data_IF_301605994244
#
_entry.id   IF_301605994244
#
_cell.length_a   1.000
_cell.length_b   1.000
_cell.length_c   1.000
_cell.angle_alpha   90.00
_cell.angle_beta   90.00
_cell.angle_gamma   90.00
#
_symmetry.space_group_name_H-M   'P 1'
#
loop_
_entity.id
_entity.type
_entity.pdbx_description
1 polymer ?
#
# COMPACT_ATOMS: atom_id res chain seq x y z
N UNK A 1 13.99 -10.47 23.12
CA UNK A 1 15.72 -10.24 22.97
C UNK A 1 16.50 -10.28 22.15
N UNK A 2 17.66 -10.00 21.58
CA UNK A 2 17.83 -10.49 20.03
C UNK A 2 18.32 -12.51 20.39
N UNK A 3 18.57 -12.63 18.98
CA UNK A 3 19.40 -14.15 18.98
C UNK A 3 20.73 -13.87 19.20
N UNK A 4 21.77 -14.19 20.27
CA UNK A 4 23.08 -14.37 20.50
C UNK A 4 23.98 -14.90 19.46
N UNK A 5 23.48 -15.29 18.51
CA UNK A 5 24.04 -16.56 17.73
C UNK A 5 24.28 -15.87 16.42
N UNK A 6 22.43 -15.11 15.81
CA UNK A 6 22.64 -14.36 14.83
C UNK A 6 22.92 -12.57 14.50
N UNK A 7 23.01 -12.29 16.17
CA UNK A 7 23.59 -11.16 16.46
C UNK A 7 25.25 -11.35 16.14
N UNK A 8 25.74 -12.53 16.96
CA UNK A 8 27.09 -12.73 16.71
C UNK A 8 27.55 -13.04 15.47
N UNK A 9 26.66 -13.15 14.30
CA UNK A 9 27.10 -13.29 12.86
C UNK A 9 26.95 -12.14 12.34
N UNK A 10 25.96 -11.20 12.41
CA UNK A 10 25.96 -9.76 11.82
C UNK A 10 26.94 -8.74 12.59
N UNK A 11 27.83 -9.27 13.97
CA UNK A 11 28.98 -9.09 13.99
C UNK A 11 30.32 -8.91 13.83
N UNK A 12 30.00 -10.20 12.89
CA UNK A 12 31.87 -10.42 11.94
C UNK A 12 31.43 -9.92 10.65
N UNK A 13 30.45 -8.84 10.17
CA UNK A 13 30.32 -8.18 9.42
C UNK A 13 28.96 -8.41 8.29
N UNK A 14 28.64 -7.61 7.36
CA UNK A 14 27.98 -7.84 6.29
C UNK A 14 28.04 -9.12 5.14
N UNK A 15 29.59 -9.45 4.78
CA UNK A 15 29.62 -10.50 4.17
C UNK A 15 29.11 -11.84 4.93
N UNK A 16 29.34 -12.30 6.02
CA UNK A 16 29.43 -13.02 6.75
C UNK A 16 27.74 -13.22 7.20
N UNK A 17 27.51 -11.90 7.71
CA UNK A 17 25.66 -11.47 7.25
C UNK A 17 24.96 -12.39 6.24
N UNK A 18 25.24 -11.51 5.09
CA UNK A 18 24.58 -12.01 3.54
C UNK A 18 24.96 -13.70 3.24
N UNK A 19 25.85 -13.75 4.07
CA UNK A 19 26.63 -15.57 3.27
C UNK A 19 25.23 -16.35 4.39
N UNK A 20 25.22 -15.82 5.36
CA UNK A 20 24.84 -16.66 6.37
C UNK A 20 23.07 -16.56 6.01
N UNK A 21 22.47 -15.52 5.58
CA UNK A 21 20.86 -15.25 5.00
C UNK A 21 21.33 -16.34 3.50
N UNK A 22 22.05 -16.33 3.02
CA UNK A 22 21.64 -16.89 1.79
C UNK A 22 21.86 -18.33 1.60
N UNK A 23 22.11 -19.31 2.87
CA UNK A 23 22.11 -20.45 3.29
C UNK A 23 21.33 -20.73 4.61
N UNK A 24 20.46 -19.84 5.30
CA UNK A 24 19.34 -20.07 5.99
C UNK A 24 17.94 -18.65 5.22
N UNK A 25 17.45 -19.43 4.37
CA UNK A 25 16.36 -18.50 3.57
C UNK A 25 14.91 -18.44 3.86
N UNK A 26 14.62 -19.70 4.81
CA UNK A 26 13.62 -20.06 5.48
C UNK A 26 13.94 -19.12 6.60
N UNK A 27 14.60 -19.01 7.25
CA UNK A 27 14.79 -18.59 8.81
C UNK A 27 14.34 -16.94 9.35
N UNK A 28 13.39 -16.85 9.92
CA UNK A 28 13.37 -15.24 10.57
C UNK A 28 14.09 -14.53 11.42
N UNK A 29 14.75 -13.60 10.53
CA UNK A 29 16.43 -13.23 11.99
C UNK A 29 15.76 -12.27 12.70
N UNK A 30 16.08 -12.86 14.30
CA UNK A 30 15.64 -11.74 15.56
C UNK A 30 17.04 -11.07 16.14
N UNK A 31 16.72 -9.90 15.43
CA UNK A 31 17.96 -8.64 16.15
C UNK A 31 17.24 -7.26 17.36
N UNK A 32 16.11 -8.10 17.91
CA UNK A 32 15.19 -7.06 18.76
C UNK A 32 15.74 -6.61 20.07
N UNK A 33 16.05 -5.93 20.71
CA UNK A 33 16.07 -5.18 21.15
C UNK A 33 17.93 -5.39 21.23
N UNK A 34 18.85 -5.38 19.94
CA UNK A 34 20.39 -5.30 19.58
C UNK A 34 20.50 -4.35 19.89
N UNK A 35 21.72 -4.09 20.69
CA UNK A 35 22.33 -2.56 20.18
C UNK A 35 23.37 -2.73 19.23
N UNK A 36 23.29 -1.98 17.83
CA UNK A 36 23.68 -1.71 16.33
C UNK A 36 24.37 -0.44 16.34
N UNK A 37 24.73 -0.17 17.29
CA UNK A 37 25.17 1.53 17.42
C UNK A 37 26.26 1.95 16.74
N UNK A 38 26.42 2.64 15.12
CA UNK A 38 27.47 2.88 14.64
C UNK A 38 27.62 1.64 13.99
N UNK A 39 27.01 0.74 13.44
CA UNK A 39 27.28 -0.13 12.86
C UNK A 39 27.28 -0.20 11.61
N UNK A 40 27.94 -0.80 10.29
CA UNK A 40 28.65 -0.92 9.39
C UNK A 40 27.34 -2.02 8.66
N UNK A 41 26.29 -1.47 8.38
CA UNK A 41 25.16 -2.71 7.53
C UNK A 41 25.05 -2.27 6.35
N UNK A 42 25.84 -1.35 5.74
CA UNK A 42 25.64 -1.08 4.48
C UNK A 42 25.24 -2.45 3.16
N UNK A 43 24.65 -2.48 2.51
CA UNK A 43 24.09 -3.67 1.89
C UNK A 43 24.03 -4.75 2.51
N UNK A 44 23.26 -5.39 3.47
CA UNK A 44 23.11 -6.03 4.41
C UNK A 44 21.37 -6.67 4.06
N UNK A 45 21.15 -7.98 4.08
CA UNK A 45 20.24 -8.08 3.29
C UNK A 45 19.51 -8.67 4.91
N UNK A 46 18.54 -7.75 5.55
CA UNK A 46 17.69 -7.69 6.73
C UNK A 46 16.58 -7.89 6.55
N UNK A 47 15.86 -8.39 4.78
CA UNK A 47 14.55 -9.10 4.64
C UNK A 47 13.55 -9.74 5.90
N UNK A 48 12.63 -9.42 6.25
CA UNK A 48 11.75 -9.71 7.05
C UNK A 48 12.62 -9.97 8.37
N UNK A 49 13.46 -9.11 9.18
CA UNK A 49 14.23 -9.75 10.42
C UNK A 49 13.46 -8.81 11.10
N UNK A 50 13.61 -9.13 12.40
CA UNK A 50 12.88 -8.83 13.43
C UNK A 50 14.16 -7.73 14.30
N UNK A 51 13.56 -6.34 13.89
CA UNK A 51 14.64 -5.70 14.35
C UNK A 51 14.09 -4.66 15.73
N UNK A 52 12.60 -5.08 16.18
CA UNK A 52 11.82 -3.91 17.18
C UNK A 52 12.92 -3.55 18.05
N UNK A 53 12.72 -2.21 18.49
CA UNK A 53 12.92 -1.94 19.29
C UNK A 53 14.56 -1.16 19.52
N UNK A 54 15.48 -2.25 18.48
CA UNK A 54 17.11 -2.09 18.20
C UNK A 54 17.17 -0.39 18.06
N UNK A 55 19.04 -0.57 18.74
CA UNK A 55 19.32 0.59 18.84
C UNK A 55 20.19 0.59 17.46
N UNK A 56 19.93 1.68 16.55
CA UNK A 56 20.49 1.91 15.18
C UNK A 56 21.23 3.18 15.32
N UNK A 57 21.28 3.94 16.38
CA UNK A 57 21.70 5.16 16.02
C UNK A 57 23.42 5.06 15.13
N UNK A 58 23.11 6.39 14.59
CA UNK A 58 24.72 6.64 13.63
C UNK A 58 25.32 5.17 12.82
N UNK A 59 24.29 4.54 12.61
CA UNK A 59 24.37 3.15 11.88
C UNK A 59 24.33 3.68 10.83
N UNK A 60 24.94 2.74 9.50
CA UNK A 60 24.97 2.72 8.36
C UNK A 60 24.57 1.61 7.37
N UNK A 61 23.03 2.00 7.27
CA UNK A 61 22.35 1.49 6.07
C UNK A 61 22.19 1.62 4.95
N UNK A 62 23.05 2.24 4.52
CA UNK A 62 22.76 2.51 2.92
C UNK A 62 22.97 0.82 2.08
N UNK A 63 21.91 0.93 0.84
CA UNK A 63 21.44 -0.12 0.40
C UNK A 63 21.21 -1.53 1.04
N UNK A 64 21.23 -1.09 2.12
CA UNK A 64 20.48 -2.22 3.08
C UNK A 64 19.26 -2.97 2.51
N UNK A 65 18.65 -4.09 2.40
CA UNK A 65 17.19 -3.97 1.59
C UNK A 65 17.10 -5.16 3.46
N UNK A 66 15.38 -3.99 3.51
CA UNK A 66 14.88 -3.94 4.57
C UNK A 66 13.49 -4.31 4.48
N UNK A 67 13.15 -4.80 3.60
CA UNK A 67 11.91 -4.96 3.45
C UNK A 67 11.06 -6.09 4.09
N UNK A 68 9.90 -5.67 4.54
CA UNK A 68 9.12 -6.75 5.24
C UNK A 68 9.67 -6.25 6.69
N UNK A 69 10.92 -5.95 6.99
CA UNK A 69 11.76 -6.38 8.32
C UNK A 69 10.40 -5.30 9.70
N UNK A 70 10.87 -5.89 10.68
CA UNK A 70 10.35 -5.28 12.26
C UNK A 70 11.05 -3.99 12.54
N UNK A 71 10.92 -2.59 12.29
CA UNK A 71 11.98 -1.50 13.28
C UNK A 71 11.20 -1.08 14.24
N UNK A 72 9.59 -1.43 14.49
CA UNK A 72 8.73 -0.70 15.62
C UNK A 72 9.48 -0.18 16.58
N UNK A 73 9.45 0.74 16.84
CA UNK A 73 9.65 0.97 18.52
C UNK A 73 11.71 1.51 18.10
N UNK A 74 12.19 1.39 16.98
CA UNK A 74 13.53 1.14 16.96
C UNK A 74 14.30 2.53 17.22
N UNK A 75 15.24 2.76 17.29
CA UNK A 75 16.00 4.12 17.51
C UNK A 75 17.06 3.91 16.24
N UNK A 76 16.57 4.95 14.95
CA UNK A 76 17.96 5.25 13.80
C UNK A 76 18.02 6.87 13.96
N UNK A 77 18.31 7.45 15.27
CA UNK A 77 18.52 8.88 15.08
C UNK A 77 20.23 8.48 14.54
N UNK A 78 20.48 9.70 13.67
CA UNK A 78 21.14 10.13 12.43
C UNK A 78 21.80 8.54 11.64
N UNK A 79 21.16 7.61 11.48
CA UNK A 79 21.26 6.43 10.60
C UNK A 79 21.03 6.58 9.32
N UNK A 80 22.30 6.26 8.00
CA UNK A 80 22.06 6.75 7.28
C UNK A 80 21.15 5.48 6.37
N UNK A 81 19.88 5.62 5.68
CA UNK A 81 19.42 5.10 5.03
C UNK A 81 19.53 4.66 2.74
N UNK A 82 20.66 5.57 2.89
CA UNK A 82 20.24 5.95 1.82
C UNK A 82 20.06 4.73 0.83
N UNK A 83 19.27 4.77 -0.43
CA UNK A 83 19.20 3.90 -1.59
C UNK A 83 19.02 2.14 -0.73
N UNK A 84 18.23 2.51 0.66
CA UNK A 84 17.84 1.41 0.80
C UNK A 84 16.06 0.97 0.47
N UNK A 85 16.49 -0.19 0.58
CA UNK A 85 15.16 -0.88 0.37
C UNK A 85 14.24 -1.32 1.40
N UNK A 86 13.40 -0.38 1.98
CA UNK A 86 12.43 -0.34 2.94
C UNK A 86 10.59 -1.22 2.96
N UNK A 87 10.69 -1.33 1.82
CA UNK A 87 9.06 -1.56 1.25
C UNK A 87 8.73 -2.99 2.26
N UNK A 88 7.12 -2.18 2.53
CA UNK A 88 6.46 -2.49 3.68
C UNK A 88 6.94 -3.07 4.93
N UNK A 89 8.52 -2.54 5.20
CA UNK A 89 8.70 -2.34 6.41
C UNK A 89 7.99 -1.85 7.51
N UNK A 90 7.83 -2.36 8.95
CA UNK A 90 7.19 -1.57 10.12
C UNK A 90 8.05 -0.57 10.87
N UNK A 91 7.89 0.74 10.62
CA UNK A 91 8.58 2.11 11.49
C UNK A 91 7.89 2.67 12.13
N UNK A 92 7.35 2.03 12.37
CA UNK A 92 5.73 2.77 13.71
C UNK A 92 6.41 2.61 14.85
N UNK A 93 6.75 4.38 15.57
CA UNK A 93 6.93 4.72 16.82
C UNK A 93 8.41 4.75 16.77
N UNK A 94 9.00 4.54 15.35
CA UNK A 94 10.28 4.52 15.41
C UNK A 94 11.26 6.23 15.46
N UNK A 95 12.28 6.42 16.09
CA UNK A 95 13.28 7.05 15.88
C UNK A 95 13.83 7.53 14.93
N UNK A 96 13.60 8.38 14.35
CA UNK A 96 14.29 8.63 12.89
C UNK A 96 14.87 10.22 12.82
N UNK A 97 15.32 10.89 13.81
CA UNK A 97 15.93 12.08 14.44
C UNK A 97 17.03 12.31 13.12
N UNK A 98 17.16 13.01 12.62
CA UNK A 98 18.20 13.20 11.56
C UNK A 98 18.82 12.47 10.61
N UNK A 99 18.18 11.03 10.97
CA UNK A 99 18.19 10.18 10.00
C UNK A 99 18.51 10.69 8.23
N UNK A 100 19.45 9.88 7.40
CA UNK A 100 19.23 10.06 6.15
C UNK A 100 18.77 9.53 4.78
N UNK A 101 17.23 9.53 4.76
CA UNK A 101 16.97 8.56 3.49
C UNK A 101 16.46 9.24 2.40
N UNK A 102 17.55 9.28 1.65
CA UNK A 102 17.45 10.15 0.71
C UNK A 102 17.43 8.93 -0.49
N UNK A 103 17.14 8.80 -1.74
CA UNK A 103 16.66 8.05 -2.27
C UNK A 103 16.31 6.49 -1.77
N UNK A 104 15.71 6.40 -0.77
CA UNK A 104 15.29 5.15 0.02
C UNK A 104 14.18 4.70 -1.04
N UNK A 105 13.77 3.14 -0.84
CA UNK A 105 12.41 3.30 -1.89
C UNK A 105 11.50 2.97 -0.38
N UNK A 106 10.33 3.65 -0.11
CA UNK A 106 9.59 4.16 0.77
C UNK A 106 8.08 3.49 0.45
N UNK A 107 8.04 1.99 0.03
CA UNK A 107 6.73 1.73 -0.50
C UNK A 107 6.00 0.99 0.54
N UNK A 108 4.61 1.24 0.96
CA UNK A 108 4.02 0.76 1.85
C UNK A 108 4.67 0.33 2.86
N UNK A 109 5.26 1.16 3.79
CA UNK A 109 5.58 1.41 5.01
C UNK A 109 5.27 2.11 6.16
N UNK A 110 4.72 1.54 7.26
CA UNK A 110 3.99 1.82 8.39
C UNK A 110 5.39 2.71 9.36
N UNK A 111 4.77 4.31 9.25
CA UNK A 111 5.77 5.35 9.99
C UNK A 111 4.51 5.86 10.82
N UNK A 112 3.75 5.04 11.06
CA UNK A 112 2.82 6.10 12.43
C UNK A 112 3.47 6.41 13.56
N UNK A 113 3.65 7.01 14.11
CA UNK A 113 4.03 7.76 15.28
C UNK A 113 4.72 8.12 15.25
N UNK A 114 6.28 7.40 14.04
CA UNK A 114 7.38 7.70 13.74
C UNK A 114 7.96 9.29 13.76
N UNK A 115 9.32 9.65 14.83
CA UNK A 115 9.91 10.97 14.96
C UNK A 115 10.61 11.04 13.32
N UNK A 116 10.22 11.89 12.08
CA UNK A 116 11.73 12.13 11.13
C UNK A 116 11.47 13.56 11.66
N UNK A 117 11.64 14.39 12.90
CA UNK A 117 12.35 15.48 12.86
C UNK A 117 13.54 15.74 12.37
N UNK A 118 13.93 16.99 11.55
CA UNK A 118 15.67 17.12 10.85
C UNK A 118 16.10 15.95 10.73
N UNK A 119 14.48 14.97 9.93
CA UNK A 119 15.33 13.55 8.77
C UNK A 119 15.86 14.32 7.42
N UNK A 120 16.33 13.77 6.66
CA UNK A 120 16.57 14.09 5.19
C UNK A 120 15.61 13.00 4.19
N UNK A 121 15.01 13.84 3.59
CA UNK A 121 13.99 13.03 2.67
C UNK A 121 14.20 13.59 1.20
N UNK A 122 15.98 13.13 0.38
CA UNK A 122 16.15 13.87 -0.53
C UNK A 122 15.58 12.65 -1.85
N UNK A 123 15.04 12.92 -2.87
CA UNK A 123 14.60 12.09 -3.92
C UNK A 123 13.83 10.52 -3.34
N UNK A 124 13.23 11.17 -2.32
CA UNK A 124 12.37 9.88 -1.80
C UNK A 124 11.36 9.35 -2.01
N UNK A 125 10.87 8.32 -2.20
CA UNK A 125 9.75 7.94 -3.16
C UNK A 125 8.76 7.32 -1.56
N UNK A 126 7.71 8.28 -1.52
CA UNK A 126 6.70 8.17 -0.04
C UNK A 126 5.69 7.57 -0.66
N UNK A 127 5.86 6.40 -1.53
CA UNK A 127 4.04 5.86 -2.23
C UNK A 127 3.23 4.72 -1.12
N UNK A 128 2.11 5.36 -0.77
CA UNK A 128 1.00 4.14 0.27
C UNK A 128 2.02 4.20 1.58
N UNK A 129 2.94 5.15 2.04
CA UNK A 129 3.54 4.99 3.48
C UNK A 129 2.12 5.69 4.50
N UNK A 130 1.89 4.63 5.75
CA UNK A 130 1.10 5.64 6.72
C UNK A 130 1.75 6.35 7.21
N UNK A 131 2.20 7.72 7.63
CA UNK A 131 2.61 8.62 8.03
C UNK A 131 1.77 8.89 8.98
N UNK A 132 0.47 8.27 9.48
CA UNK A 132 -0.67 9.26 10.80
C UNK A 132 0.16 8.96 11.79
N UNK A 133 -0.02 10.63 12.22
CA UNK A 133 0.48 10.98 13.72
C UNK A 133 2.20 11.35 13.48
N UNK A 134 2.89 10.97 12.37
CA UNK A 134 4.05 10.71 12.14
C UNK A 134 4.47 12.65 12.15
N UNK A 135 6.26 12.68 12.67
CA UNK A 135 6.36 13.96 13.12
C UNK A 135 7.53 14.73 12.23
N UNK A 136 7.35 15.76 11.10
CA UNK A 136 8.44 15.88 10.74
C UNK A 136 9.19 17.49 10.79
N UNK A 137 8.66 17.85 11.80
CA UNK A 137 9.68 19.15 12.25
C UNK A 137 10.91 19.26 11.44
N UNK A 138 11.28 20.61 10.90
CA UNK A 138 12.48 20.56 10.85
C UNK A 138 12.93 19.36 9.56
N UNK A 139 12.29 18.54 9.02
CA UNK A 139 12.62 17.92 7.84
C UNK A 139 12.87 18.63 6.30
N UNK A 140 13.65 18.00 6.07
CA UNK A 140 14.78 18.23 4.80
C UNK A 140 14.35 17.62 3.48
N UNK A 141 13.39 18.46 2.83
CA UNK A 141 12.72 17.95 1.69
C UNK A 141 13.31 18.62 0.38
N UNK A 142 13.90 17.42 -0.64
CA UNK A 142 14.56 17.83 -1.49
C UNK A 142 13.93 16.58 -3.16
N UNK A 143 12.82 17.56 -3.60
CA UNK A 143 12.30 16.38 -4.96
C UNK A 143 11.70 15.13 -4.22
N UNK A 144 10.92 14.94 -3.13
CA UNK A 144 10.08 13.49 -2.80
C UNK A 144 9.14 13.46 -3.42
N UNK A 145 8.45 12.27 -3.60
CA UNK A 145 7.39 12.46 -3.84
C UNK A 145 6.43 11.61 -2.68
N UNK A 146 5.20 12.34 -2.60
CA UNK A 146 4.00 11.86 -1.80
C UNK A 146 3.03 11.31 -2.74
N UNK A 147 3.04 10.11 -2.46
CA UNK A 147 1.69 9.97 -3.68
C UNK A 147 0.84 8.15 -2.58
N UNK A 148 -0.27 8.50 -2.44
CA UNK A 148 -1.10 7.94 -2.14
C UNK A 148 -1.26 7.57 -0.69
N UNK A 149 -0.96 8.63 0.15
CA UNK A 149 -0.72 9.01 1.45
C UNK A 149 -1.65 10.20 2.03
N UNK A 150 -1.87 9.90 3.39
CA UNK A 150 -2.67 10.90 4.04
C UNK A 150 -1.56 11.56 4.72
N UNK A 151 -1.93 13.55 4.34
CA UNK A 151 -0.68 14.11 5.15
C UNK A 151 -1.36 15.31 5.95
N UNK A 152 -2.93 14.74 6.24
CA UNK A 152 -3.55 15.39 7.28
C UNK A 152 -2.98 15.31 8.77
N UNK A 153 -2.87 14.43 9.25
CA UNK A 153 -2.29 13.90 10.62
C UNK A 153 -1.23 13.92 10.67
N UNK A 154 -0.59 14.55 9.67
CA UNK A 154 1.02 14.77 9.73
C UNK A 154 1.24 15.86 10.66
N UNK A 155 2.44 15.77 11.66
CA UNK A 155 2.62 16.76 12.75
C UNK A 155 4.21 17.59 12.07
N UNK A 156 3.80 18.85 11.84
CA UNK A 156 5.14 19.78 11.78
C UNK A 156 5.21 20.20 10.14
N UNK A 157 4.66 19.77 9.43
CA UNK A 157 4.67 20.14 8.15
C UNK A 157 4.58 21.62 7.87
N UNK A 158 4.18 22.54 8.36
CA UNK A 158 4.36 23.92 8.17
C UNK A 158 6.43 24.19 8.42
N UNK A 159 7.04 23.35 9.39
CA UNK A 159 8.11 23.54 9.97
C UNK A 159 8.94 22.41 9.02
N UNK A 160 8.61 22.37 8.16
CA UNK A 160 9.58 21.79 6.86
C UNK A 160 10.35 22.40 6.07
N UNK A 161 11.49 22.20 5.78
CA UNK A 161 12.79 22.88 5.13
C UNK A 161 12.34 22.17 3.40
N UNK A 162 12.00 23.45 2.70
CA UNK A 162 12.15 22.49 1.38
C UNK A 162 13.82 22.76 0.59
N UNK A 163 14.15 22.04 0.16
CA UNK A 163 15.60 22.71 -0.89
C UNK A 163 15.15 22.19 -2.50
N UNK A 164 13.63 21.92 -2.73
CA UNK A 164 13.54 21.96 -4.28
C UNK A 164 12.13 21.78 -3.60
N UNK A 165 11.44 21.17 -4.98
CA UNK A 165 9.79 20.87 -5.30
C UNK A 165 9.12 19.66 -4.69
N UNK A 166 8.31 19.15 -4.30
CA UNK A 166 7.81 18.29 -3.78
C UNK A 166 7.13 17.94 -5.15
N UNK A 167 7.15 16.59 -5.32
CA UNK A 167 5.88 15.66 -6.38
C UNK A 167 4.50 15.60 -4.97
N UNK A 168 3.48 15.85 -5.61
CA UNK A 168 2.31 15.90 -4.29
C UNK A 168 1.65 15.06 -5.79
N UNK A 169 0.89 14.21 -5.19
CA UNK A 169 0.18 13.53 -5.95
C UNK A 169 -1.42 13.48 -5.74
N UNK A 170 -2.06 13.73 -7.41
CA UNK A 170 -4.06 14.41 -6.52
C UNK A 170 -4.35 13.31 -5.72
N UNK A 171 -3.76 12.04 -5.39
CA UNK A 171 -4.62 10.90 -4.76
C UNK A 171 -4.05 11.40 -3.30
N UNK A 172 -3.11 12.03 -2.66
CA UNK A 172 -2.51 12.77 -1.80
C UNK A 172 -3.32 13.52 -1.13
N UNK A 173 -3.71 14.16 -2.68
CA UNK A 173 -4.29 15.71 -2.02
C UNK A 173 -6.02 15.20 -1.33
N UNK A 174 -6.75 14.21 -2.10
CA UNK A 174 -7.88 13.87 -2.13
C UNK A 174 -7.81 12.84 -0.83
N UNK A 175 -6.70 12.22 -0.52
CA UNK A 175 -6.78 11.43 0.66
C UNK A 175 -6.28 12.08 2.20
N UNK A 176 -6.24 12.93 1.85
CA UNK A 176 -5.87 14.23 3.10
C UNK A 176 -7.44 15.21 3.03
N UNK A 177 -7.98 14.79 2.52
CA UNK A 177 -8.87 15.54 2.27
C UNK A 177 -8.81 17.36 2.14
N UNK A 178 -7.74 17.48 1.56
CA UNK A 178 -7.46 18.86 0.94
C UNK A 178 -6.89 19.48 2.23
N UNK A 179 -6.78 18.98 3.36
CA UNK A 179 -6.35 19.06 4.79
C UNK A 179 -4.41 19.12 4.76
N UNK A 180 -4.15 19.51 3.96
CA UNK A 180 -2.87 19.82 3.32
C UNK A 180 -2.09 21.48 3.89
N UNK A 181 -1.53 21.23 4.80
CA UNK A 181 -1.30 23.16 5.16
C UNK A 181 -0.74 23.66 4.02
N UNK A 182 -1.30 24.84 4.17
CA UNK A 182 -0.80 25.67 2.62
C UNK A 182 0.38 25.87 2.54
N UNK A 183 0.74 26.28 3.23
CA UNK A 183 2.63 26.65 3.63
C UNK A 183 3.21 25.74 2.75
N UNK A 184 3.10 24.63 3.09
CA UNK A 184 3.75 23.04 3.09
C UNK A 184 3.61 23.11 1.16
N UNK A 185 2.26 23.26 0.95
CA UNK A 185 1.91 23.01 -0.47
C UNK A 185 3.11 23.81 -1.10
N UNK A 186 2.31 25.55 -1.27
CA UNK A 186 3.44 26.60 -1.50
C UNK A 186 4.33 26.36 -2.07
N UNK A 187 5.92 26.30 -0.62
CA UNK A 187 7.03 25.36 -0.68
C UNK A 187 7.17 24.67 -1.50
N UNK A 188 5.85 23.25 -1.30
CA UNK A 188 6.49 22.35 -2.39
C UNK A 188 6.00 22.69 -3.82
N UNK A 189 5.67 23.47 -4.11
CA UNK A 189 5.74 24.43 -5.41
C UNK A 189 4.50 24.05 -6.04
N UNK A 190 3.28 23.68 -5.46
CA UNK A 190 1.45 23.69 -5.84
C UNK A 190 1.23 25.32 -6.13
N UNK A 191 0.61 25.17 -7.46
CA UNK A 191 -0.03 26.78 -7.91
C UNK A 191 -0.92 27.36 -7.20
N UNK A 192 -1.07 28.46 -7.01
CA UNK A 192 -1.91 29.67 -5.74
C UNK A 192 -3.54 28.92 -6.47
N UNK A 193 -3.37 28.78 -7.80
CA UNK A 193 -4.41 28.53 -7.92
C UNK A 193 -5.64 27.24 -7.74
N UNK A 194 -4.28 26.38 -7.57
CA UNK A 194 -4.62 25.31 -7.55
C UNK A 194 -5.13 25.01 -6.17
N UNK A 195 -4.16 25.67 -4.87
CA UNK A 195 -4.23 25.30 -3.62
C UNK A 195 -6.18 26.61 -3.32
N UNK A 196 -6.29 27.72 -3.57
CA UNK A 196 -7.40 28.15 -3.62
C UNK A 196 -8.61 27.64 -3.75
N UNK A 197 -9.20 26.54 -5.27
CA UNK A 197 -9.86 25.83 -5.68
C UNK A 197 -9.37 24.42 -4.62
N UNK A 198 -8.52 23.63 -4.24
CA UNK A 198 -8.49 22.59 -3.71
C UNK A 198 -9.64 22.15 -2.57
N UNK A 199 -9.79 22.86 -1.46
CA UNK A 199 -11.22 22.50 -0.78
C UNK A 199 -12.63 22.43 -1.51
N UNK A 200 -12.66 22.93 -3.16
CA UNK A 200 -14.03 22.54 -3.43
C UNK A 200 -13.75 21.76 -4.13
N UNK A 201 -12.66 20.83 -4.62
CA UNK A 201 -12.71 19.82 -5.41
C UNK A 201 -12.76 18.78 -4.67
N UNK A 202 -12.22 18.78 -3.15
CA UNK A 202 -12.10 18.18 -2.71
C UNK A 202 -13.52 17.65 -1.26
N UNK A 203 -13.96 18.67 -1.38
CA UNK A 203 -15.08 18.70 -0.40
C UNK A 203 -16.78 18.12 -1.40
N UNK A 204 -16.53 17.68 -3.11
CA UNK A 204 -17.11 16.95 -3.46
C UNK A 204 -16.88 15.44 -3.28
N UNK A 205 -17.78 14.71 -2.92
CA UNK A 205 -17.96 13.22 -2.73
C UNK A 205 -17.39 12.84 -3.99
N UNK A 206 -16.57 12.64 -4.11
CA UNK A 206 -16.05 12.09 -5.08
C UNK A 206 -15.22 11.26 -4.17
N UNK A 207 -15.56 9.94 -3.99
CA UNK A 207 -15.05 9.31 -3.19
C UNK A 207 -14.17 8.13 -4.36
N UNK A 208 -13.10 8.44 -4.02
CA UNK A 208 -11.55 8.48 -4.60
C UNK A 208 -11.26 7.00 -4.62
N UNK A 209 -11.98 5.97 -5.18
CA UNK A 209 -11.48 4.35 -4.43
C UNK A 209 -11.03 4.22 -5.63
N UNK A 210 -9.67 3.58 -6.04
CA UNK A 210 -9.21 2.69 -6.50
C UNK A 210 -9.19 1.85 -6.71
N UNK A 211 -9.78 1.36 -7.66
CA UNK A 211 -10.14 -0.19 -7.81
C UNK A 211 -9.11 -0.80 -9.29
N UNK A 212 -8.89 -2.03 -8.40
CA UNK A 212 -8.22 -3.41 -9.59
C UNK A 212 -8.61 -4.42 -9.85
N UNK A 213 -8.82 -4.37 -11.39
CA UNK A 213 -9.56 -5.55 -11.29
C UNK A 213 -8.61 -6.83 -11.45
N UNK A 214 -8.91 -7.99 -11.06
CA UNK A 214 -8.03 -9.20 -11.19
C UNK A 214 -9.10 -10.14 -11.87
N UNK A 215 -8.51 -11.03 -13.18
CA UNK A 215 -8.91 -11.84 -13.81
C UNK A 215 -8.12 -12.56 -14.58
N UNK A 216 -8.41 -14.05 -15.72
CA UNK A 216 -7.57 -14.60 -16.11
C UNK A 216 -8.27 -13.65 -17.32
N UNK A 217 -7.20 -14.20 -18.02
CA UNK A 217 -6.98 -13.43 -20.07
C UNK A 217 -8.19 -13.69 -20.75
N UNK A 218 -8.53 -14.91 -20.24
CA UNK A 218 -9.77 -15.98 -20.89
C UNK A 218 -11.17 -15.08 -20.80
N UNK A 219 -11.18 -14.36 -19.26
CA UNK A 219 -12.13 -13.18 -19.47
C UNK A 219 -12.48 -11.81 -19.75
N UNK A 220 -11.46 -11.59 -20.46
CA UNK A 220 -11.18 -10.46 -20.82
C UNK A 220 -12.16 -9.35 -21.51
N UNK A 221 -13.18 -10.27 -22.31
CA UNK A 221 -14.47 -9.56 -22.75
C UNK A 221 -15.34 -8.95 -21.56
N UNK A 222 -15.74 -9.87 -20.86
CA UNK A 222 -16.37 -8.94 -19.54
C UNK A 222 -15.57 -8.33 -18.69
N UNK A 223 -14.30 -8.18 -18.25
CA UNK A 223 -13.24 -7.46 -17.58
C UNK A 223 -13.26 -5.75 -18.33
N UNK A 224 -13.29 -6.03 -19.68
CA UNK A 224 -13.15 -4.63 -20.57
C UNK A 224 -14.87 -3.88 -20.69
N UNK A 225 -15.62 -4.98 -20.76
CA UNK A 225 -17.01 -4.37 -20.44
C UNK A 225 -17.09 -3.66 -18.75
N UNK A 226 -16.76 -4.62 -18.00
CA UNK A 226 -16.80 -3.89 -16.37
C UNK A 226 -16.21 -2.79 -16.15
N UNK A 227 -14.87 -2.65 -16.72
CA UNK A 227 -14.30 -1.25 -16.82
C UNK A 227 -14.77 -0.46 -17.41
N UNK A 228 -15.26 -0.39 -18.56
CA UNK A 228 -15.66 0.94 -19.53
C UNK A 228 -16.90 1.15 -18.69
N UNK A 229 -17.61 0.04 -18.05
CA UNK A 229 -19.01 0.97 -16.77
C UNK A 229 -18.55 1.61 -15.81
N UNK A 230 -17.84 1.31 -14.79
CA UNK A 230 -16.75 1.59 -14.03
C UNK A 230 -16.24 2.97 -14.09
N UNK A 231 -15.26 3.56 -15.32
CA UNK A 231 -15.29 4.48 -16.14
C UNK A 231 -15.89 5.58 -16.48
N UNK A 232 -16.75 4.75 -16.69
CA UNK A 232 -18.22 5.93 -17.15
C UNK A 232 -19.28 6.52 -16.02
N UNK A 233 -18.96 6.08 -14.87
CA UNK A 233 -19.50 6.13 -13.49
C UNK A 233 -18.06 6.97 -12.87
N UNK A 234 -17.30 7.24 -13.31
CA UNK A 234 -15.72 7.74 -12.80
C UNK A 234 -14.98 7.42 -11.76
N UNK A 235 -15.23 5.85 -11.67
CA UNK A 235 -14.43 5.10 -10.71
C UNK A 235 -13.18 4.73 -11.43
N UNK A 236 -12.39 4.97 -10.77
CA UNK A 236 -10.60 5.08 -11.35
C UNK A 236 -10.35 3.46 -11.13
N UNK A 237 -10.40 2.96 -12.16
CA UNK A 237 -10.07 1.29 -12.64
C UNK A 237 -8.56 1.25 -13.00
N UNK A 238 -8.05 -0.18 -12.98
CA UNK A 238 -6.81 -0.57 -13.30
C UNK A 238 -6.79 -2.40 -13.97
N UNK A 239 -6.37 -2.62 -14.47
CA UNK A 239 -5.91 -4.39 -14.75
C UNK A 239 -4.97 -4.99 -14.17
N UNK A 240 -4.99 -5.99 -14.16
CA UNK A 240 -3.97 -7.18 -14.63
C UNK A 240 -4.96 -8.07 -15.03
N UNK A 241 -4.33 -8.59 -16.17
CA UNK A 241 -4.48 -9.73 -17.04
C UNK A 241 -3.43 -10.99 -16.32
N UNK A 242 -3.79 -11.89 -16.43
CA UNK A 242 -3.03 -13.29 -16.02
C UNK A 242 -1.61 -13.43 -17.33
N UNK A 243 -1.92 -13.00 -18.19
CA UNK A 243 -1.20 -12.99 -19.16
C UNK A 243 -0.12 -11.62 -19.36
N UNK A 244 -0.16 -10.87 -18.81
CA UNK A 244 1.43 -10.08 -18.49
C UNK A 244 2.67 -11.04 -18.23
N UNK A 245 3.08 -11.55 -19.38
CA UNK A 245 4.57 -11.77 -19.30
C UNK A 245 5.82 -11.22 -18.88
N UNK A 246 5.66 -11.18 -17.44
CA UNK A 246 6.68 -10.01 -16.88
C UNK A 246 6.98 -11.22 -15.68
N UNK A 247 8.30 -11.07 -15.62
CA UNK A 247 9.13 -12.45 -14.68
C UNK A 247 8.87 -12.45 -13.17
N UNK A 248 9.72 -13.01 -12.64
CA UNK A 248 9.18 -13.00 -10.72
C UNK A 248 9.50 -11.87 -10.33
N UNK A 249 9.86 -10.91 -10.57
CA UNK A 249 10.27 -9.86 -10.35
C UNK A 249 8.76 -8.88 -10.00
N UNK A 250 7.54 -9.31 -10.28
CA UNK A 250 6.23 -8.89 -11.19
C UNK A 250 5.00 -9.69 -9.84
N UNK A 251 5.30 -10.68 -9.33
CA UNK A 251 4.74 -11.78 -8.67
C UNK A 251 4.26 -11.04 -7.68
N UNK A 252 5.46 -9.82 -6.86
CA UNK A 252 5.27 -9.05 -6.12
C UNK A 252 4.59 -7.34 -6.63
N UNK A 253 4.84 -7.21 -8.02
CA UNK A 253 3.25 -6.35 -8.08
C UNK A 253 2.08 -6.63 -8.09
N UNK A 254 1.21 -7.81 -8.16
CA UNK A 254 0.13 -7.83 -8.02
C UNK A 254 0.03 -8.08 -6.37
N UNK A 255 0.97 -8.58 -5.72
CA UNK A 255 0.98 -8.15 -3.65
C UNK A 255 0.78 -6.14 -3.87
N UNK A 256 1.42 -5.93 -4.50
CA UNK A 256 2.00 -4.11 -4.03
C UNK A 256 0.15 -3.92 -4.84
N UNK A 257 0.24 -4.19 -5.93
CA UNK A 257 -1.26 -3.70 -7.01
C UNK A 257 -2.13 -3.80 -5.84
N UNK A 258 -2.87 -5.18 -5.01
CA UNK A 258 -3.45 -4.87 -3.99
C UNK A 258 -3.15 -4.47 -2.87
N UNK A 259 -1.80 -4.19 -2.25
CA UNK A 259 -1.66 -3.14 -0.91
C UNK A 259 -2.06 -1.55 -1.80
N UNK A 260 -1.59 -1.46 -2.80
CA UNK A 260 -2.01 0.24 -3.67
C UNK A 260 -3.55 0.59 -3.82
N UNK A 261 -4.07 -0.38 -4.30
CA UNK A 261 -5.41 -0.06 -4.51
C UNK A 261 -6.69 -0.08 -3.52
N UNK A 262 -7.46 0.71 -3.35
CA UNK A 262 -9.03 0.77 -1.82
C UNK A 262 -9.28 -0.79 -2.52
N UNK A 263 -9.80 -1.55 -3.53
CA UNK A 263 -10.24 -2.18 -3.82
C UNK A 263 -10.32 -2.88 -5.12
N UNK A 264 -10.14 -4.19 -4.62
CA UNK A 264 -9.67 -5.71 -5.48
C UNK A 264 -11.30 -6.50 -6.23
N UNK A 265 -11.35 -5.94 -7.18
CA UNK A 265 -12.83 -6.74 -8.18
C UNK A 265 -12.08 -7.96 -8.43
N UNK A 266 -12.20 -8.92 -7.78
CA UNK A 266 -11.69 -10.57 -8.09
C UNK A 266 -12.90 -11.28 -9.15
N UNK A 267 -12.50 -11.53 -10.64
CA UNK A 267 -13.31 -12.07 -11.35
C UNK A 267 -13.25 -13.44 -11.22
N UNK A 268 -14.05 -14.50 -11.10
CA UNK A 268 -13.96 -15.49 -10.51
C UNK A 268 -15.10 -16.28 -11.50
N UNK A 269 -14.18 -17.03 -12.33
CA UNK A 269 -14.52 -18.06 -13.64
C UNK A 269 -14.13 -19.37 -13.64
N UNK A 270 -14.14 -20.58 -14.28
CA UNK A 270 -13.54 -21.89 -14.18
C UNK A 270 -12.28 -21.66 -14.50
N UNK A 271 -11.78 -20.00 -15.47
CA UNK A 271 -10.28 -19.83 -15.34
C UNK A 271 -9.04 -19.48 -14.56
N UNK A 272 -9.92 -18.76 -13.66
CA UNK A 272 -9.58 -17.87 -12.65
C UNK A 272 -9.06 -19.45 -11.41
N UNK A 273 -10.13 -19.73 -11.23
CA UNK A 273 -10.47 -20.78 -10.19
C UNK A 273 -9.64 -22.30 -10.05
N UNK A 274 -9.19 -22.17 -10.91
CA UNK A 274 -7.98 -23.36 -11.71
C UNK A 274 -6.51 -22.85 -11.07
N UNK A 275 -6.24 -21.59 -11.09
CA UNK A 275 -4.83 -21.09 -11.55
C UNK A 275 -5.03 -20.80 -9.50
N UNK A 276 -3.15 -21.64 -9.08
CA UNK A 276 -2.84 -21.09 -8.16
C UNK A 276 -2.39 -19.66 -7.31
N UNK A 277 -2.34 -18.39 -8.37
CA UNK A 277 -2.95 -17.62 -7.97
C UNK A 277 -3.64 -16.62 -7.23
N UNK A 278 -5.08 -17.10 -7.49
CA UNK A 278 -6.56 -16.55 -7.01
C UNK A 278 -6.43 -16.70 -5.44
N UNK A 279 -6.08 -17.94 -5.20
CA UNK A 279 -5.53 -17.95 -3.37
C UNK A 279 -4.68 -17.05 -2.55
N UNK A 280 -3.39 -16.66 -3.26
CA UNK A 280 -2.86 -15.81 -2.96
C UNK A 280 -3.24 -14.15 -2.79
N UNK A 281 -4.07 -14.03 -3.95
CA UNK A 281 -4.83 -12.55 -4.13
C UNK A 281 -5.60 -12.58 -3.08
N UNK A 282 -6.50 -13.36 -2.75
CA UNK A 282 -7.59 -13.79 -1.96
C UNK A 282 -7.13 -13.84 -0.46
N UNK A 283 -6.00 -14.71 0.29
CA UNK A 283 -5.08 -14.43 1.62
C UNK A 283 -4.58 -12.46 1.56
N UNK A 284 -4.04 -12.46 0.54
CA UNK A 284 -2.72 -11.08 0.78
C UNK A 284 -4.38 -10.15 1.11
N UNK A 285 -5.98 -10.00 0.01
CA UNK A 285 -6.55 -9.02 0.28
C UNK A 285 -7.22 -9.18 1.92
N UNK A 286 -7.53 -10.55 2.02
CA UNK A 286 -8.16 -10.58 3.31
C UNK A 286 -7.19 -10.47 4.66
N UNK A 287 -6.13 -10.57 4.50
CA UNK A 287 -4.87 -9.76 5.60
C UNK A 287 -5.07 -8.35 5.42
N UNK A 288 -5.17 -7.65 4.62
CA UNK A 288 -5.18 -6.57 4.36
C UNK A 288 -6.62 -5.86 5.12
N UNK A 289 -7.39 -6.47 4.57
CA UNK A 289 -8.56 -6.57 5.38
C UNK A 289 -8.67 -6.37 6.90
N UNK A 290 -7.78 -7.52 7.50
CA UNK A 290 -7.78 -7.78 8.88
C UNK A 290 -6.90 -6.79 9.48
N UNK A 291 -5.89 -5.68 8.79
CA UNK A 291 -5.21 -4.88 9.24
C UNK A 291 -6.10 -3.89 9.00
N UNK A 292 -6.36 -3.22 8.09
CA UNK A 292 -6.87 -2.07 8.04
C UNK A 292 -8.63 -1.86 8.48
N UNK A 293 -9.41 -3.07 9.13
CA UNK A 293 -10.32 -2.68 9.41
C UNK A 293 -11.43 -2.58 8.53
N UNK A 294 -11.57 -2.68 7.10
CA UNK A 294 -12.17 -2.22 5.79
C UNK A 294 -12.58 -3.26 4.80
N UNK A 295 -13.47 -3.19 4.51
CA UNK A 295 -13.49 -4.23 3.08
C UNK A 295 -12.46 -3.74 2.11
N UNK A 296 -11.96 -4.95 1.32
CA UNK A 296 -11.23 -4.70 -0.11
C UNK A 296 -11.47 -5.53 -1.01
N UNK A 297 -11.59 -6.58 -0.37
CA UNK A 297 -11.83 -7.85 -1.72
C UNK A 297 -13.50 -8.09 -2.19
N UNK A 298 -13.66 -7.95 -3.00
CA UNK A 298 -15.15 -8.02 -4.13
C UNK A 298 -15.03 -9.44 -4.93
N UNK A 299 -15.33 -10.04 -4.43
CA UNK A 299 -15.46 -10.86 -5.91
C UNK A 299 -16.93 -10.88 -6.40
N UNK A 300 -16.33 -11.56 -8.18
CA UNK A 300 -17.31 -11.45 -8.74
C UNK A 300 -17.18 -12.70 -9.69
N UNK A 301 -18.43 -13.19 -9.91
CA UNK A 301 -18.59 -14.79 -10.26
C UNK A 301 -19.69 -14.34 -11.80
N UNK A 302 -18.77 -15.03 -12.55
CA UNK A 302 -19.26 -15.25 -14.25
C UNK A 302 -19.33 -16.51 -14.42
N UNK A 303 -19.05 -17.39 -13.55
CA UNK A 303 -19.95 -18.84 -13.80
C UNK A 303 -20.10 -19.34 -12.56
N UNK A 304 -20.45 -20.78 -12.58
CA UNK A 304 -20.57 -21.41 -11.02
C UNK A 304 -19.29 -22.24 -10.69
N UNK A 305 -17.87 -21.95 -10.90
CA UNK A 305 -17.13 -23.50 -11.27
C UNK A 305 -16.13 -22.39 -9.34
N UNK A 306 -16.92 -21.31 -9.34
CA UNK A 306 -16.36 -21.75 -7.66
C UNK A 306 -17.15 -21.66 -6.61
N UNK A 307 -18.47 -21.97 -7.00
CA UNK A 307 -19.29 -22.89 -6.30
C UNK A 307 -19.18 -23.96 -5.96
N UNK A 308 -18.50 -24.63 -6.79
CA UNK A 308 -18.26 -26.37 -6.74
C UNK A 308 -16.49 -26.44 -6.66
N UNK A 309 -15.73 -25.27 -6.47
CA UNK A 309 -14.35 -25.06 -6.24
C UNK A 309 -14.21 -26.19 -4.44
N UNK A 310 -13.49 -26.79 -4.29
CA UNK A 310 -13.13 -28.01 -3.20
C UNK A 310 -12.23 -27.07 -2.62
N UNK A 311 -11.86 -26.28 -2.74
CA UNK A 311 -10.06 -25.00 -2.37
C UNK A 311 -11.12 -24.67 -0.88
N UNK A 312 -10.18 -24.10 0.05
CA UNK A 312 -10.67 -23.79 1.71
C UNK A 312 -10.62 -22.37 1.19
N UNK A 313 -10.23 -21.99 0.40
CA UNK A 313 -10.04 -20.44 0.03
C UNK A 313 -11.64 -20.13 -0.76
N UNK A 314 -12.20 -20.87 -1.71
CA UNK A 314 -13.03 -20.53 -2.13
C UNK A 314 -14.22 -20.50 -1.16
N UNK A 315 -14.28 -22.13 -0.44
CA UNK A 315 -15.17 -22.16 0.42
C UNK A 315 -15.32 -20.91 1.58
N UNK A 316 -14.50 -19.92 2.12
CA UNK A 316 -13.82 -19.14 2.99
C UNK A 316 -14.89 -17.86 2.70
N UNK A 317 -14.56 -17.67 0.89
CA UNK A 317 -15.21 -16.34 0.12
C UNK A 317 -16.78 -16.46 0.13
N UNK A 318 -17.38 -17.52 0.13
CA UNK A 318 -18.88 -18.48 -0.29
C UNK A 318 -19.25 -18.32 0.84
N UNK A 319 -18.84 -18.30 2.09
CA UNK A 319 -19.13 -18.23 3.77
C UNK A 319 -19.06 -16.59 4.05
N UNK A 320 -18.18 -15.70 3.71
CA UNK A 320 -18.37 -14.81 4.27
C UNK A 320 -18.41 -13.37 3.08
N UNK A 321 -18.64 -13.49 2.01
CA UNK A 321 -18.50 -12.17 1.11
C UNK A 321 -19.58 -12.46 0.48
N UNK A 322 -20.09 -11.51 0.18
CA UNK A 322 -21.68 -11.43 -1.28
C UNK A 322 -20.91 -11.55 -1.96
N UNK A 323 -21.20 -12.52 -3.13
CA UNK A 323 -20.47 -12.50 -4.78
C UNK A 323 -21.60 -12.04 -5.91
N UNK A 324 -21.22 -10.45 -6.96
CA UNK A 324 -21.76 -10.23 -7.47
C UNK A 324 -21.76 -11.37 -8.81
N UNK A 325 -23.05 -11.48 -8.81
CA UNK A 325 -23.60 -12.47 -10.15
C UNK A 325 -23.49 -12.04 -11.36
N UNK A 326 -22.39 -11.91 -11.92
CA UNK A 326 -22.39 -11.69 -13.20
C UNK A 326 -22.70 -13.02 -14.63
N UNK A 327 -23.13 -13.71 -13.92
CA UNK A 327 -23.31 -15.09 -15.30
C UNK A 327 -24.23 -15.06 -16.28
N UNK A 328 -25.24 -13.97 -16.38
CA UNK A 328 -25.61 -13.58 -17.52
C UNK A 328 -25.11 -12.40 -18.17
N UNK A 329 -23.73 -11.90 -17.73
CA UNK A 329 -22.99 -10.50 -18.15
C UNK A 329 -23.44 -10.28 -19.67
N UNK A 330 -23.88 -11.37 -20.55
CA UNK A 330 -23.65 -10.73 -22.16
C UNK A 330 -25.25 -10.26 -22.25
N UNK A 331 -26.47 -10.63 -21.76
CA UNK A 331 -27.56 -9.94 -21.56
C UNK A 331 -26.96 -8.83 -20.80
N UNK A 332 -27.99 -7.47 -21.56
CA UNK A 332 -27.81 -5.94 -21.04
C UNK A 332 -28.76 -5.75 -19.55
N UNK A 333 -30.12 -5.94 -19.76
CA UNK A 333 -30.71 -5.87 -18.46
C UNK A 333 -30.64 -6.77 -17.25
N UNK A 334 -29.83 -8.08 -17.41
CA UNK A 334 -29.15 -9.24 -16.61
C UNK A 334 -28.36 -8.37 -15.65
N UNK A 335 -26.98 -8.08 -16.90
CA UNK A 335 -25.87 -7.21 -16.31
C UNK A 335 -26.47 -5.77 -15.72
N UNK A 336 -27.27 -5.18 -15.81
CA UNK A 336 -27.57 -4.13 -15.39
C UNK A 336 -27.92 -4.35 -13.99
N UNK A 337 -28.72 -5.04 -13.91
CA UNK A 337 -29.36 -5.50 -12.80
C UNK A 337 -28.31 -6.07 -11.79
N UNK A 338 -27.25 -6.49 -12.24
CA UNK A 338 -26.40 -7.25 -11.16
C UNK A 338 -24.65 -6.02 -11.02
N UNK A 339 -24.97 -5.45 -11.75
CA UNK A 339 -23.63 -3.95 -11.36
C UNK A 339 -24.18 -2.98 -10.67
N UNK A 340 -24.97 -2.58 -9.79
CA UNK A 340 -25.61 -1.82 -8.58
C UNK A 340 -25.02 -2.42 -7.95
N UNK A 341 -25.39 -3.52 -7.66
CA UNK A 341 -25.48 -4.74 -6.96
C UNK A 341 -24.50 -5.21 -6.11
N UNK A 342 -23.30 -5.21 -7.32
CA UNK A 342 -21.80 -5.27 -6.77
C UNK A 342 -21.03 -4.20 -6.47
N UNK A 343 -21.15 -3.16 -7.58
CA UNK A 343 -20.30 -2.06 -7.38
C UNK A 343 -20.73 -0.95 -6.12
N UNK A 344 -21.89 -0.74 -6.15
CA UNK A 344 -22.36 0.36 -5.35
C UNK A 344 -23.06 0.20 -4.19
N UNK A 345 -23.95 -1.27 -3.96
CA UNK A 345 -24.85 -1.35 -2.84
C UNK A 345 -23.72 -1.79 -1.14
N UNK A 346 -22.79 -2.02 -1.10
CA UNK A 346 -21.57 -1.99 -0.33
C UNK A 346 -21.82 -0.41 0.54
N UNK A 347 -22.11 -0.05 1.26
CA UNK A 347 -22.07 0.77 2.29
C UNK A 347 -20.84 1.25 2.15
N UNK A 348 -19.38 0.84 1.98
CA UNK A 348 -18.39 0.81 1.11
C UNK A 348 -17.76 1.28 0.27
N UNK A 349 -18.94 1.70 -0.95
CA UNK A 349 -19.08 2.04 -2.41
C UNK A 349 -20.04 3.31 -2.72
N UNK A 350 -20.10 3.83 -1.72
CA UNK A 350 -21.16 4.90 -1.95
C UNK A 350 -21.11 5.99 -2.55
N UNK A 351 -20.54 5.70 -3.83
CA UNK A 351 -21.35 6.40 -5.25
C UNK A 351 -22.31 6.76 -5.62
N UNK A 352 -23.54 7.61 -4.46
CA UNK A 352 -24.88 7.74 -4.60
C UNK A 352 -24.80 9.68 -5.23
N UNK A 353 -24.67 9.70 -6.57
CA UNK A 353 -25.80 11.29 -6.69
C UNK A 353 -27.37 11.21 -6.05
N UNK A 354 -28.00 11.86 -5.42
CA UNK A 354 -29.31 11.55 -4.70
C UNK A 354 -30.18 11.09 -5.19
N UNK A 355 -30.17 10.29 -6.42
CA UNK A 355 -31.48 10.37 -6.83
C UNK A 355 -31.45 8.44 -6.62
N UNK A 356 -30.43 7.54 -7.57
CA UNK A 356 -30.73 6.10 -7.21
C UNK A 356 -31.35 5.82 -5.96
N UNK A 357 -31.18 5.90 -4.58
CA UNK A 357 -31.16 5.91 -3.52
C UNK A 357 -32.60 5.46 -3.26
N UNK A 358 -33.50 6.71 -3.55
CA UNK A 358 -34.57 6.71 -3.30
C UNK A 358 -35.49 5.99 -3.80
N UNK A 359 -35.18 5.43 -5.14
CA UNK A 359 -36.55 4.47 -5.72
C UNK A 359 -36.25 3.39 -5.39
N UNK A 360 -35.30 2.54 -4.53
CA UNK A 360 -34.91 1.28 -4.15
C UNK A 360 -35.75 0.86 -2.79
N UNK A 361 -35.57 2.04 -2.13
CA UNK A 361 -35.92 2.07 -0.64
C UNK A 361 -37.44 2.49 -0.33
N UNK A 362 -38.36 2.36 -1.89
CA UNK A 362 -40.05 2.60 -1.86
C UNK A 362 -40.21 1.13 -2.48
N UNK A 363 -39.52 0.56 -2.85
CA UNK A 363 -39.99 -1.38 -3.52
C UNK A 363 -39.57 -2.36 -2.63
N UNK A 364 -39.49 -2.01 -0.99
CA UNK A 364 -39.70 -2.87 -0.44
C UNK A 364 -40.76 -3.60 0.36
#
# INVERSE_FOLDING_TARGET
MANPDQLGILKQGVEAWNQWRSEHRGELPDLSHANLRDAHLNGAYLLVTNLNGADLTNTDLSRAVLDAADLSGAVLTRAVLRDAHIVGTNLSHADLRGADLSSAYISSVDLRGADLRGAVLGTTYLLNADLSGAHLDSALLMLPVFGNIDLSSVKGLEMVRHEGPSIIGIDTIYRSKGRIPEGFLKKAGVPNSFIEYMHSLVGKAIDYYTCFISYSSKDDAFAQRLYADLQSNNVRCWFAPEDLKWGERIRSGIDEAIRLHDKLLLILSKHSVASGWVEREVKTALAKERKEKRTVLFPIRVDNAVLECPFAWATEIRHERNMGDFTKWKNHDEYQKAYPTTVFCHKSFAVLPGKLCREYQQNK
#
